data_IF_810559037574
#
_entry.id   IF_810559037574
#
_cell.length_a   1.000
_cell.length_b   1.000
_cell.length_c   1.000
_cell.angle_alpha   90.00
_cell.angle_beta   90.00
_cell.angle_gamma   90.00
#
_symmetry.space_group_name_H-M   'P 1'
#
loop_
_entity.id
_entity.type
_entity.pdbx_description
1 polymer ?
#
# COMPACT_ATOMS: atom_id res chain seq x y z
N UNK A 1 8.40 15.32 12.04
CA UNK A 1 7.81 13.75 11.77
C UNK A 1 8.35 12.44 12.01
N UNK A 2 8.11 11.42 12.65
CA UNK A 2 9.02 10.42 12.38
C UNK A 2 8.17 9.57 11.48
N UNK A 3 8.82 8.56 11.23
CA UNK A 3 8.39 7.32 10.60
C UNK A 3 8.82 6.38 11.52
N UNK A 4 7.66 5.34 11.92
CA UNK A 4 8.41 3.84 13.10
C UNK A 4 8.73 2.94 11.94
N UNK A 5 8.26 2.55 10.79
CA UNK A 5 9.19 1.70 9.98
C UNK A 5 9.38 2.25 8.74
N UNK A 6 10.88 2.18 8.28
CA UNK A 6 10.93 2.32 6.90
C UNK A 6 12.37 1.49 6.60
N UNK A 7 11.72 0.21 6.47
CA UNK A 7 12.41 -1.23 5.61
C UNK A 7 13.08 -1.80 6.44
N UNK A 8 13.41 -1.40 7.66
CA UNK A 8 14.53 -1.94 8.53
C UNK A 8 13.97 -2.76 9.53
N UNK A 9 13.42 -3.89 9.11
CA UNK A 9 12.79 -4.79 10.37
C UNK A 9 13.96 -5.40 10.41
N UNK A 10 14.10 -5.51 12.32
CA UNK A 10 15.12 -6.26 12.92
C UNK A 10 15.40 -8.12 12.14
N UNK A 11 16.15 -8.00 11.74
CA UNK A 11 16.73 -9.77 11.41
C UNK A 11 16.15 -10.49 12.23
N UNK A 12 15.65 -10.26 13.60
CA UNK A 12 15.34 -11.39 14.50
C UNK A 12 13.90 -11.93 14.52
N UNK A 13 13.21 -10.32 13.73
CA UNK A 13 11.43 -10.81 13.31
C UNK A 13 11.56 -11.61 11.95
N UNK A 14 12.76 -11.17 11.04
CA UNK A 14 12.60 -11.60 9.71
C UNK A 14 12.86 -13.35 9.52
N UNK A 15 13.33 -13.66 10.85
CA UNK A 15 13.87 -15.11 11.07
C UNK A 15 12.47 -15.77 11.21
N UNK A 16 11.77 -15.69 12.13
CA UNK A 16 10.61 -15.98 12.38
C UNK A 16 9.08 -15.77 10.74
N UNK A 17 9.59 -15.21 10.02
CA UNK A 17 8.78 -15.24 8.87
C UNK A 17 8.78 -13.48 8.11
N UNK A 18 8.76 -13.01 9.40
CA UNK A 18 8.81 -11.40 8.73
C UNK A 18 7.03 -11.04 8.67
N UNK A 19 6.84 -9.70 7.79
CA UNK A 19 5.67 -9.37 7.50
C UNK A 19 4.49 -10.71 7.53
N UNK A 20 4.93 -12.14 6.63
CA UNK A 20 4.13 -13.04 6.71
C UNK A 20 3.97 -13.73 7.54
N UNK A 21 4.64 -13.49 8.95
CA UNK A 21 4.24 -14.10 10.15
C UNK A 21 2.76 -12.73 11.01
N UNK A 22 1.93 -13.55 11.19
CA UNK A 22 0.49 -12.58 11.95
C UNK A 22 1.06 -11.99 13.22
N UNK A 23 2.09 -12.61 13.90
CA UNK A 23 2.71 -12.07 15.25
C UNK A 23 3.62 -11.16 14.81
N UNK A 24 4.36 -10.51 13.93
CA UNK A 24 4.97 -9.48 13.87
C UNK A 24 4.07 -8.11 13.76
N UNK A 25 2.96 -8.36 13.74
CA UNK A 25 1.72 -6.72 14.05
C UNK A 25 1.32 -7.17 15.45
N UNK A 26 1.51 -7.21 16.14
CA UNK A 26 1.98 -7.46 17.71
C UNK A 26 3.07 -6.85 18.15
N UNK A 27 4.44 -7.63 17.51
CA UNK A 27 5.33 -6.73 17.70
C UNK A 27 5.51 -5.20 17.78
N UNK A 28 4.83 -5.00 15.93
CA UNK A 28 4.94 -3.79 15.68
C UNK A 28 4.27 -2.50 16.40
N UNK A 29 2.74 -3.09 17.43
CA UNK A 29 2.39 -2.78 17.85
C UNK A 29 2.93 -2.36 19.42
N UNK A 30 3.63 -3.34 20.01
CA UNK A 30 4.72 -2.93 21.16
C UNK A 30 5.78 -1.97 20.83
N UNK A 31 6.25 -2.39 20.11
CA UNK A 31 7.22 -0.99 19.45
C UNK A 31 6.79 0.68 19.26
N UNK A 32 5.30 0.81 18.81
CA UNK A 32 4.48 1.95 18.53
C UNK A 32 4.29 2.10 20.17
N UNK A 33 3.99 1.50 21.00
CA UNK A 33 3.46 1.79 22.22
C UNK A 33 4.73 2.45 22.94
N UNK A 34 6.11 2.09 22.37
CA UNK A 34 7.60 2.57 22.97
C UNK A 34 7.65 3.67 22.44
N UNK A 35 7.56 3.93 21.36
CA UNK A 35 8.08 5.01 20.42
C UNK A 35 6.98 6.13 20.72
N UNK A 36 5.57 5.85 21.21
CA UNK A 36 4.61 6.48 21.69
C UNK A 36 4.92 7.52 23.28
N UNK A 37 5.49 6.46 23.80
CA UNK A 37 5.69 6.62 25.16
C UNK A 37 6.78 7.80 25.67
N UNK A 38 7.66 7.00 24.44
CA UNK A 38 9.23 8.18 24.66
C UNK A 38 9.11 9.69 24.04
N UNK A 39 8.54 9.25 22.60
CA UNK A 39 8.64 10.66 22.27
C UNK A 39 7.81 11.38 21.78
N UNK A 40 6.57 11.03 22.25
CA UNK A 40 4.94 12.11 21.87
C UNK A 40 4.63 12.74 22.39
N UNK A 41 5.30 13.05 23.87
CA UNK A 41 5.54 14.84 24.53
C UNK A 41 5.76 15.85 22.86
N UNK A 42 6.77 15.11 22.40
CA UNK A 42 7.59 15.93 21.46
C UNK A 42 7.10 15.84 19.87
N UNK A 43 6.78 14.30 19.76
CA UNK A 43 6.49 14.00 17.89
C UNK A 43 4.76 14.27 18.19
N UNK A 44 4.61 14.67 17.17
CA UNK A 44 2.85 15.22 16.70
C UNK A 44 2.53 14.70 15.52
N UNK A 45 3.42 14.34 14.58
CA UNK A 45 3.23 13.78 13.55
C UNK A 45 4.05 12.76 13.66
N UNK A 46 3.25 11.19 13.36
CA UNK A 46 4.14 10.31 12.73
C UNK A 46 3.17 9.30 11.95
N UNK A 47 4.44 8.79 10.90
CA UNK A 47 4.02 7.63 9.99
C UNK A 47 4.07 6.59 10.94
N UNK A 48 3.30 5.44 10.46
CA UNK A 48 3.74 4.07 10.93
C UNK A 48 4.48 3.19 10.09
N UNK A 49 4.01 3.26 8.69
CA UNK A 49 4.69 2.31 7.90
C UNK A 49 4.98 3.34 6.52
N UNK A 50 6.08 3.26 5.95
CA UNK A 50 6.34 3.67 4.37
C UNK A 50 6.42 2.89 3.53
N UNK A 51 5.70 3.12 2.36
CA UNK A 51 5.79 2.10 1.34
C UNK A 51 5.83 0.68 1.58
N UNK A 52 4.24 0.06 1.83
CA UNK A 52 4.39 -0.61 2.20
C UNK A 52 4.10 -2.18 0.94
N UNK A 53 3.68 -0.76 -0.31
CA UNK A 53 3.94 -1.33 -1.85
C UNK A 53 4.90 -2.12 -2.00
N UNK A 54 6.39 -1.11 -1.47
CA UNK A 54 7.64 -1.80 -2.00
C UNK A 54 8.24 -3.30 -0.90
N UNK A 55 7.52 -2.66 0.27
CA UNK A 55 8.33 -3.76 1.36
C UNK A 55 7.75 -5.19 0.70
N UNK A 56 6.49 -5.60 0.22
CA UNK A 56 5.47 -6.32 -0.08
C UNK A 56 6.20 -7.33 -1.27
N UNK A 57 6.89 -6.37 -2.49
CA UNK A 57 7.56 -7.10 -2.84
C UNK A 57 9.24 -7.70 -2.60
N UNK A 58 9.76 -7.24 -1.54
CA UNK A 58 10.59 -8.21 -1.07
C UNK A 58 10.55 -9.57 -0.85
N UNK A 59 8.89 -9.44 -0.31
CA UNK A 59 8.78 -11.14 0.09
C UNK A 59 8.08 -12.26 -1.51
N UNK A 60 7.49 -11.29 -1.88
CA UNK A 60 7.19 -12.16 -3.63
C UNK A 60 8.40 -12.24 -4.88
N UNK A 61 9.12 -11.28 -4.59
CA UNK A 61 10.35 -10.75 -5.77
C UNK A 61 11.62 -10.53 -4.99
N UNK A 62 12.23 -10.94 -5.43
CA UNK A 62 14.27 -11.01 -4.97
C UNK A 62 14.61 -9.68 -5.38
N UNK A 63 13.91 -8.35 -5.28
CA UNK A 63 14.54 -6.50 -5.80
C UNK A 63 14.46 -6.15 -4.52
N UNK A 64 13.90 -6.65 -3.26
CA UNK A 64 14.25 -5.69 -2.40
C UNK A 64 14.34 -6.96 -1.01
N UNK A 65 15.18 -6.35 0.05
CA UNK A 65 14.68 -7.24 1.22
C UNK A 65 13.60 -7.55 1.83
N UNK A 66 13.16 -8.75 2.31
CA UNK A 66 14.56 -9.80 2.50
C UNK A 66 14.69 -10.60 1.54
N UNK A 67 14.48 -10.67 0.03
CA UNK A 67 14.71 -10.90 -1.15
C UNK A 67 13.83 -12.54 -1.20
N UNK A 68 13.14 -13.08 -1.12
CA UNK A 68 12.30 -13.79 -1.18
C UNK A 68 12.05 -14.36 -2.57
N UNK A 69 11.04 -15.14 -2.77
CA UNK A 69 10.35 -15.87 -3.87
C UNK A 69 9.32 -16.66 -3.69
N UNK A 70 7.94 -15.68 -2.85
CA UNK A 70 7.39 -16.51 -2.34
C UNK A 70 5.76 -16.27 -3.12
N UNK A 71 5.67 -15.15 -4.57
CA UNK A 71 4.91 -15.08 -5.40
C UNK A 71 3.87 -16.22 -5.27
N UNK A 72 3.91 -17.74 -5.81
CA UNK A 72 2.97 -18.87 -5.79
C UNK A 72 2.31 -19.03 -4.32
N UNK A 73 2.66 -18.70 -3.40
CA UNK A 73 1.84 -18.65 -2.22
C UNK A 73 1.19 -17.87 -1.46
N UNK A 74 1.25 -16.64 -2.31
CA UNK A 74 0.63 -15.04 -2.27
C UNK A 74 1.78 -14.50 -0.72
N UNK A 75 3.15 -14.98 -0.46
CA UNK A 75 3.52 -13.88 0.61
C UNK A 75 3.54 -12.67 0.61
N UNK A 76 3.43 -12.10 -0.51
CA UNK A 76 3.23 -10.35 -0.99
C UNK A 76 2.06 -10.36 -0.64
N UNK A 77 0.77 -10.61 -0.98
CA UNK A 77 -0.44 -10.33 -0.10
C UNK A 77 -0.61 -11.00 1.64
N UNK A 78 0.07 -12.24 2.20
CA UNK A 78 0.35 -12.05 3.74
C UNK A 78 1.04 -10.82 4.31
N UNK A 79 2.11 -10.20 3.62
CA UNK A 79 3.37 -9.69 4.58
C UNK A 79 1.94 -7.99 3.73
N UNK A 80 1.79 -7.32 3.06
CA UNK A 80 0.71 -6.67 2.88
C UNK A 80 -0.37 -6.68 3.53
N UNK A 81 -0.92 -8.02 4.08
CA UNK A 81 -2.32 -8.02 4.98
C UNK A 81 -1.58 -7.18 6.35
N UNK A 82 -0.51 -8.13 6.67
CA UNK A 82 0.09 -7.89 8.10
C UNK A 82 0.07 -6.40 8.45
N UNK A 83 0.94 -5.87 7.44
CA UNK A 83 1.83 -4.36 7.04
C UNK A 83 0.16 -3.50 7.78
N UNK A 84 -0.76 -3.79 7.08
CA UNK A 84 -1.75 -3.14 7.19
C UNK A 84 -2.54 -3.37 8.64
N UNK A 85 -2.72 -4.79 9.05
CA UNK A 85 -3.02 -5.08 10.47
C UNK A 85 -2.22 -4.39 11.48
N UNK A 86 -1.13 -4.52 11.14
CA UNK A 86 0.28 -3.49 12.33
C UNK A 86 -0.16 -2.09 12.26
N UNK A 87 -0.88 -1.36 10.81
CA UNK A 87 -0.69 -0.45 10.64
C UNK A 87 -2.20 0.02 11.69
N UNK A 88 -3.32 -0.63 11.45
CA UNK A 88 -4.41 -0.46 12.40
C UNK A 88 -4.15 -0.71 13.84
N UNK A 89 -3.44 -1.40 14.07
CA UNK A 89 -3.18 -1.37 15.55
C UNK A 89 -2.42 -0.57 16.58
N UNK A 90 -1.40 -0.18 16.14
CA UNK A 90 -0.70 0.77 15.80
C UNK A 90 -1.65 2.29 16.06
N UNK A 91 -2.29 2.66 14.97
CA UNK A 91 -3.38 3.95 15.00
C UNK A 91 -4.02 3.82 16.19
N UNK A 92 -4.90 2.41 16.60
CA UNK A 92 -5.83 2.35 17.81
C UNK A 92 -5.10 2.45 18.68
N UNK A 93 -3.42 1.78 18.87
CA UNK A 93 -3.38 2.13 19.88
C UNK A 93 -2.96 3.74 20.89
N UNK A 94 -2.46 4.40 19.88
CA UNK A 94 -2.24 5.54 19.11
C UNK A 94 -3.72 6.74 20.39
N UNK A 95 -4.90 5.80 19.14
CA UNK A 95 -6.16 6.79 19.55
C UNK A 95 -6.76 6.47 20.89
N UNK A 96 -6.63 4.96 21.56
CA UNK A 96 -7.05 5.14 23.01
C UNK A 96 -6.06 4.96 23.89
N UNK A 97 -4.82 5.74 23.92
CA UNK A 97 -3.83 5.57 24.85
C UNK A 97 -3.06 7.02 25.12
N UNK A 98 -3.18 7.51 23.83
CA UNK A 98 -1.89 8.73 23.82
C UNK A 98 -2.56 10.18 23.10
N UNK A 99 -4.08 9.97 22.24
CA UNK A 99 -4.42 10.70 21.12
C UNK A 99 -4.99 12.06 22.12
N UNK A 100 -5.25 11.90 23.43
CA UNK A 100 -5.83 12.98 24.31
C UNK A 100 -4.63 13.62 24.90
N UNK A 101 -3.77 12.97 25.39
CA UNK A 101 -2.83 13.60 26.12
C UNK A 101 -2.02 14.66 25.12
N UNK A 102 -1.07 13.94 24.56
CA UNK A 102 0.09 14.07 23.13
C UNK A 102 -0.87 15.10 21.82
N UNK A 103 -2.02 14.59 21.55
CA UNK A 103 -2.64 15.76 20.33
C UNK A 103 -1.55 15.65 18.69
N UNK A 104 -1.08 14.33 18.75
CA UNK A 104 -0.74 14.36 17.69
C UNK A 104 -1.36 13.65 16.74
N UNK A 105 -0.89 13.38 15.70
CA UNK A 105 -1.69 12.64 14.11
C UNK A 105 -0.91 11.46 13.69
N UNK A 106 -1.38 10.72 13.55
CA UNK A 106 -1.07 9.41 13.08
C UNK A 106 -1.38 8.72 11.48
N UNK A 107 -0.50 8.49 11.07
CA UNK A 107 -0.79 8.06 8.90
C UNK A 107 0.30 7.12 8.81
N UNK A 108 -0.14 6.35 7.30
CA UNK A 108 0.53 5.64 6.91
C UNK A 108 1.01 6.27 6.01
N UNK A 109 2.04 5.88 5.04
CA UNK A 109 2.63 6.70 3.60
C UNK A 109 2.72 5.80 2.75
N UNK A 110 2.01 5.70 1.63
CA UNK A 110 1.92 5.15 0.78
C UNK A 110 2.49 5.51 -0.80
N UNK A 111 2.88 4.77 -1.31
CA UNK A 111 3.63 4.95 -2.53
C UNK A 111 2.66 4.79 -3.81
N UNK A 112 2.71 5.60 -4.67
CA UNK A 112 2.09 5.16 -6.37
C UNK A 112 2.09 5.87 -7.03
N UNK A 113 2.42 4.98 -8.95
CA UNK A 113 2.14 6.48 -9.85
C UNK A 113 1.33 6.45 -10.14
N UNK A 114 0.83 7.42 -10.71
CA UNK A 114 0.07 7.37 -11.75
C UNK A 114 0.03 6.92 -13.14
N UNK A 115 -1.22 6.32 -13.52
CA UNK A 115 -1.11 5.55 -14.59
C UNK A 115 -2.37 5.89 -15.96
N UNK A 116 -1.64 6.09 -16.80
CA UNK A 116 -2.49 6.22 -17.72
C UNK A 116 -2.57 5.65 -19.34
N UNK A 117 -3.57 4.96 -19.88
CA UNK A 117 -3.69 4.75 -20.97
C UNK A 117 -2.69 4.57 -22.21
N UNK A 118 -2.18 3.78 -22.49
CA UNK A 118 -1.20 3.62 -23.61
C UNK A 118 -1.57 3.90 -24.82
N UNK A 119 -3.07 3.61 -25.22
CA UNK A 119 -4.12 3.91 -25.59
C UNK A 119 -5.25 4.62 -25.35
N UNK A 120 -5.59 6.04 -25.16
CA UNK A 120 -6.26 6.59 -24.97
C UNK A 120 -7.88 6.19 -25.54
N UNK A 121 -7.59 5.87 -27.06
CA UNK A 121 -9.18 5.52 -27.42
C UNK A 121 -9.25 3.87 -27.14
N UNK A 122 -8.54 3.10 -26.56
CA UNK A 122 -9.03 1.99 -26.05
C UNK A 122 -9.42 1.97 -24.98
N UNK A 123 -11.02 0.94 -24.61
CA UNK A 123 -11.43 0.86 -22.99
C UNK A 123 -10.38 -0.09 -22.61
N UNK A 124 -9.90 -0.95 -23.02
CA UNK A 124 -9.03 -1.75 -22.08
C UNK A 124 -7.88 -1.56 -21.92
N UNK A 125 -7.23 -0.41 -22.23
CA UNK A 125 -6.12 0.37 -21.71
C UNK A 125 -6.44 1.27 -20.51
N UNK A 126 -7.73 2.16 -20.67
CA UNK A 126 -8.06 2.69 -19.70
C UNK A 126 -8.65 1.60 -18.08
N UNK A 127 -9.64 0.55 -19.02
CA UNK A 127 -9.55 -0.49 -17.63
C UNK A 127 -8.34 -0.86 -16.86
N UNK A 128 -6.85 -0.90 -17.33
CA UNK A 128 -5.96 -1.31 -17.19
C UNK A 128 -5.43 -0.01 -16.31
N UNK A 129 -5.54 1.13 -16.30
CA UNK A 129 -5.27 2.52 -16.04
C UNK A 129 -5.91 2.12 -14.52
N UNK A 130 -7.25 2.12 -14.27
CA UNK A 130 -7.99 2.03 -12.86
C UNK A 130 -7.30 0.54 -12.16
N UNK A 131 -7.48 -0.43 -12.92
CA UNK A 131 -6.29 -1.98 -12.66
C UNK A 131 -5.52 -1.50 -11.48
N UNK A 132 -4.46 -1.09 -12.30
CA UNK A 132 -3.20 -0.49 -11.64
C UNK A 132 -3.14 -0.01 -10.50
N UNK A 133 -3.77 1.21 -10.76
CA UNK A 133 -4.29 2.08 -9.47
C UNK A 133 -4.95 1.39 -8.32
N UNK A 134 -5.69 0.56 -8.76
CA UNK A 134 -6.50 -0.47 -7.45
C UNK A 134 -5.11 -1.09 -6.66
N UNK A 135 -5.02 -2.00 -7.66
CA UNK A 135 -4.07 -2.99 -7.12
C UNK A 135 -2.26 -2.42 -6.40
N UNK A 136 -2.32 -1.32 -6.89
CA UNK A 136 -0.97 -0.54 -6.33
C UNK A 136 -1.84 0.04 -4.81
N UNK A 137 -2.17 1.06 -4.86
CA UNK A 137 -2.92 2.07 -3.80
C UNK A 137 -3.55 2.19 -3.27
N UNK A 138 -5.03 1.40 -4.19
CA UNK A 138 -6.25 1.33 -3.67
C UNK A 138 -6.59 -0.42 -2.15
N UNK A 139 -4.99 -1.41 -2.57
CA UNK A 139 -4.92 -2.10 -2.16
C UNK A 139 -4.54 -1.95 -0.33
N UNK A 140 -4.04 -0.90 -0.24
CA UNK A 140 -3.54 0.15 0.79
C UNK A 140 -4.73 0.80 1.64
N UNK A 141 -4.93 1.95 0.66
CA UNK A 141 -6.02 3.07 0.67
C UNK A 141 -7.14 2.59 1.06
N UNK A 142 -7.87 1.85 0.39
CA UNK A 142 -9.43 1.68 0.53
C UNK A 142 -9.64 0.93 1.45
N UNK A 143 -8.99 -0.19 1.93
CA UNK A 143 -9.52 -0.58 4.01
C UNK A 143 -9.44 0.70 4.89
N UNK A 144 -8.37 1.53 4.36
CA UNK A 144 -8.13 2.77 5.66
C UNK A 144 -9.07 4.08 5.14
N UNK A 145 -9.19 4.60 4.21
CA UNK A 145 -10.18 5.71 3.65
C UNK A 145 -11.62 6.03 3.28
N UNK A 146 -11.88 4.59 2.35
CA UNK A 146 -13.01 4.18 2.13
C UNK A 146 -14.26 3.61 3.30
N UNK A 147 -15.00 4.13 3.07
CA UNK A 147 -16.36 4.26 3.65
C UNK A 147 -17.04 3.20 4.11
N UNK A 148 -16.49 1.90 3.37
CA UNK A 148 -16.57 0.45 3.36
C UNK A 148 -15.49 -0.36 3.81
N UNK A 149 -14.36 0.05 4.24
CA UNK A 149 -13.40 -0.28 4.41
C UNK A 149 -13.01 -1.80 3.59
N UNK A 150 -12.24 -3.00 3.91
CA UNK A 150 -11.33 -4.00 3.39
C UNK A 150 -10.88 -3.70 2.19
N UNK A 151 -10.35 -4.31 1.85
CA UNK A 151 -9.75 -4.58 -0.05
C UNK A 151 -10.61 -3.93 -1.18
N UNK A 152 -10.31 -3.11 -2.23
CA UNK A 152 -11.50 -2.83 -3.39
C UNK A 152 -11.57 -4.37 -4.21
N UNK A 153 -13.40 -4.20 -4.33
CA UNK A 153 -13.80 -5.10 -4.63
C UNK A 153 -13.25 -5.53 -5.88
N UNK A 154 -13.22 -4.97 -6.74
CA UNK A 154 -12.04 -5.75 -8.17
C UNK A 154 -10.63 -6.00 -8.09
N UNK A 155 -9.95 -5.46 -7.03
CA UNK A 155 -8.84 -6.35 -6.68
C UNK A 155 -9.15 -7.88 -5.87
N UNK A 156 -10.20 -8.18 -5.00
CA UNK A 156 -10.71 -9.07 -4.22
C UNK A 156 -11.29 -10.10 -5.27
N UNK A 157 -12.28 -9.63 -6.17
CA UNK A 157 -12.80 -10.67 -7.19
C UNK A 157 -11.42 -10.82 -8.18
N UNK A 158 -10.70 -9.79 -8.44
CA UNK A 158 -9.82 -10.62 -9.38
C UNK A 158 -8.57 -11.63 -9.12
N UNK A 159 -8.27 -11.75 -7.78
CA UNK A 159 -7.06 -12.48 -7.03
C UNK A 159 -8.43 -13.76 -6.69
N UNK A 160 -9.42 -13.70 -6.46
CA UNK A 160 -10.38 -14.96 -5.95
C UNK A 160 -10.57 -15.59 -7.30
N UNK A 161 -10.67 -14.98 -8.31
CA UNK A 161 -10.65 -15.65 -9.98
C UNK A 161 -9.77 -16.50 -10.17
N UNK A 162 -8.55 -15.98 -10.19
CA UNK A 162 -6.89 -16.26 -10.50
C UNK A 162 -6.76 -17.53 -9.59
N UNK A 163 -6.71 -17.06 -8.19
CA UNK A 163 -6.50 -18.44 -7.12
C UNK A 163 -7.63 -19.76 -7.20
N UNK A 164 -8.29 -19.75 -7.90
CA UNK A 164 -9.49 -20.92 -8.08
C UNK A 164 -9.66 -21.17 -9.70
N UNK A 165 -8.65 -20.01 -10.82
CA UNK A 165 -8.54 -21.27 -11.74
C UNK A 165 -7.27 -21.60 -11.50
N UNK A 166 -6.28 -21.24 -10.91
CA UNK A 166 -4.84 -21.89 -10.16
C UNK A 166 -5.69 -23.15 -9.48
N UNK A 167 -6.89 -23.75 -9.29
CA UNK A 167 -7.05 -25.42 -8.33
C UNK A 167 -7.08 -24.71 -6.71
N UNK A 168 -6.81 -23.72 -6.02
CA UNK A 168 -5.97 -23.60 -5.04
C UNK A 168 -7.51 -23.55 -4.22
N UNK A 169 -7.32 -24.71 -3.03
CA UNK A 169 -8.73 -24.16 -1.81
C UNK A 169 -8.97 -22.90 -1.34
N UNK A 170 -7.93 -21.87 -1.41
CA UNK A 170 -8.17 -20.80 -1.00
C UNK A 170 -7.56 -19.38 -1.82
N UNK A 171 -7.91 -18.25 -1.58
CA UNK A 171 -7.77 -17.11 -2.32
C UNK A 171 -6.00 -16.96 -1.78
N UNK A 172 -5.32 -16.51 -3.13
CA UNK A 172 -3.98 -16.12 -2.51
C UNK A 172 -4.24 -14.63 -1.52
N UNK A 173 -5.24 -13.83 -1.91
CA UNK A 173 -5.45 -12.53 -1.09
C UNK A 173 -5.95 -12.73 0.01
N UNK A 174 -5.48 -12.70 1.39
CA UNK A 174 -6.29 -12.47 2.86
C UNK A 174 -7.74 -11.90 3.27
N UNK A 175 -7.97 -12.87 3.62
CA UNK A 175 -9.48 -12.07 3.82
C UNK A 175 -9.39 -11.24 5.62
N UNK A 176 -9.68 -10.15 5.90
CA UNK A 176 -10.07 -9.26 6.53
C UNK A 176 -11.25 -9.70 7.74
N UNK A 177 -11.22 -10.27 8.87
CA UNK A 177 -12.35 -10.06 9.85
C UNK A 177 -13.51 -8.98 9.97
N UNK A 178 -14.57 -9.47 10.45
CA UNK A 178 -15.41 -8.11 10.82
C UNK A 178 -14.44 -6.87 11.54
N UNK A 179 -14.04 -7.14 12.61
CA UNK A 179 -13.10 -6.74 13.70
C UNK A 179 -11.95 -5.85 13.08
N UNK A 180 -10.85 -6.67 12.07
CA UNK A 180 -10.37 -6.08 11.36
C UNK A 180 -10.38 -4.45 10.79
N UNK A 181 -11.57 -5.09 9.73
CA UNK A 181 -12.50 -3.98 8.91
C UNK A 181 -12.68 -3.16 9.56
N UNK A 182 -13.38 -2.68 10.75
CA UNK A 182 -13.45 -1.70 11.38
C UNK A 182 -11.93 -1.08 11.83
N UNK A 183 -10.87 -1.92 12.47
CA UNK A 183 -10.04 -1.61 13.15
C UNK A 183 -8.94 -0.56 11.77
N UNK A 184 -9.00 -0.92 10.52
CA UNK A 184 -8.56 -0.22 9.43
C UNK A 184 -9.40 0.97 9.41
N UNK A 185 -10.58 0.70 9.24
CA UNK A 185 -11.52 2.32 8.73
C UNK A 185 -11.38 3.05 9.30
N UNK A 186 -10.89 4.23 8.57
CA UNK A 186 -10.61 5.79 9.10
C UNK A 186 -9.39 5.45 9.94
N UNK A 187 -8.71 4.62 10.15
CA UNK A 187 -7.40 4.72 10.82
C UNK A 187 -6.18 5.26 10.47
N UNK A 188 -6.60 6.74 9.97
CA UNK A 188 -5.18 7.99 9.52
C UNK A 188 -5.82 9.03 9.72
N UNK A 189 -5.41 10.08 10.13
CA UNK A 189 -5.89 11.32 10.73
C UNK A 189 -5.68 12.31 9.34
N UNK A 190 -4.73 11.80 8.43
CA UNK A 190 -4.14 12.14 6.87
C UNK A 190 -3.64 11.45 6.03
N UNK A 191 -3.60 11.76 4.56
CA UNK A 191 -2.93 10.75 3.68
C UNK A 191 -1.42 11.32 3.52
N UNK A 192 -1.12 10.15 3.62
CA UNK A 192 0.56 10.15 3.50
C UNK A 192 1.12 9.58 2.01
N UNK A 193 1.47 10.56 1.16
CA UNK A 193 1.26 10.28 -0.43
C UNK A 193 3.13 10.55 -0.94
N UNK A 194 3.49 9.16 -1.30
CA UNK A 194 4.92 9.10 -1.74
C UNK A 194 5.05 9.15 -3.33
N UNK A 195 4.99 10.13 -3.74
CA UNK A 195 4.56 10.24 -5.76
C UNK A 195 6.10 11.01 -6.18
N UNK A 196 6.53 10.42 -7.29
CA UNK A 196 7.74 10.38 -8.14
C UNK A 196 7.94 10.24 -9.75
N UNK A 197 7.06 9.70 -10.40
CA UNK A 197 6.41 9.54 -11.83
C UNK A 197 5.08 8.69 -12.12
N UNK A 198 5.10 8.42 -13.47
CA UNK A 198 3.89 8.15 -14.16
C UNK A 198 4.19 6.84 -14.82
N UNK A 199 3.33 5.86 -15.51
CA UNK A 199 3.36 5.29 -16.15
C UNK A 199 2.28 5.10 -17.58
N UNK A 200 2.43 4.78 -18.87
CA UNK A 200 1.75 4.26 -19.61
C UNK A 200 1.44 2.59 -19.33
N UNK A 201 0.22 2.07 -19.65
CA UNK A 201 -0.28 1.17 -19.16
C UNK A 201 -1.39 0.53 -20.30
N UNK A 202 -1.15 -1.06 -20.85
CA UNK A 202 -1.93 -1.43 -21.34
C UNK A 202 -2.40 -2.92 -20.79
N UNK A 203 -3.23 -3.79 -21.04
CA UNK A 203 -3.96 -4.73 -20.34
C UNK A 203 -2.78 -5.89 -20.57
N UNK A 204 -2.61 -6.92 -19.76
CA UNK A 204 -1.41 -8.15 -20.06
C UNK A 204 -2.52 -9.44 -19.38
N UNK A 205 -1.95 -10.49 -20.55
CA UNK A 205 -3.04 -11.79 -20.00
C UNK A 205 -1.63 -12.56 -19.62
N UNK A 206 -1.34 -12.39 -18.20
CA UNK A 206 -0.22 -13.48 -17.61
C UNK A 206 -1.16 -14.19 -16.81
N UNK A 207 -0.63 -15.72 -16.66
CA UNK A 207 -1.71 -16.65 -15.66
C UNK A 207 -0.20 -16.92 -14.97
N UNK A 208 0.60 -16.65 -14.58
CA UNK A 208 1.36 -16.73 -13.35
C UNK A 208 1.26 -16.46 -11.76
N UNK A 209 0.94 -17.01 -11.13
CA UNK A 209 0.52 -17.18 -9.73
C UNK A 209 1.40 -16.20 -8.86
N UNK A 210 1.22 -14.80 -9.15
CA UNK A 210 2.01 -13.36 -9.06
C UNK A 210 1.26 -12.37 -8.86
N UNK A 211 1.67 -11.37 -8.06
CA UNK A 211 0.91 -9.68 -7.68
C UNK A 211 0.60 -8.76 -9.10
N UNK A 212 1.94 -9.05 -9.77
CA UNK A 212 1.60 -8.32 -11.33
C UNK A 212 1.15 -8.83 -12.18
N UNK A 213 1.33 -10.05 -12.17
CA UNK A 213 -0.11 -10.59 -13.56
C UNK A 213 -1.41 -10.74 -12.61
N UNK A 214 -1.34 -10.66 -11.52
CA UNK A 214 -2.90 -10.20 -11.33
C UNK A 214 -3.37 -9.30 -11.62
N UNK A 215 -2.62 -8.04 -11.43
CA UNK A 215 -3.00 -6.74 -11.67
C UNK A 215 -3.14 -6.67 -13.01
N UNK A 216 -3.00 -7.62 -14.29
CA UNK A 216 -3.08 -7.73 -15.45
C UNK A 216 -2.62 -6.34 -16.05
N UNK A 217 -1.45 -5.93 -15.89
CA UNK A 217 -0.82 -4.66 -16.40
C UNK A 217 0.52 -4.58 -16.97
N UNK A 218 0.87 -4.19 -18.62
CA UNK A 218 2.14 -3.71 -18.56
C UNK A 218 2.55 -2.64 -18.60
N UNK A 219 3.35 -1.87 -17.99
CA UNK A 219 3.74 -0.81 -17.89
C UNK A 219 5.04 -0.33 -18.71
N UNK A 220 5.02 1.11 -19.07
CA UNK A 220 5.84 1.51 -20.02
C UNK A 220 5.62 2.83 -20.20
N UNK A 221 7.03 3.39 -20.17
CA UNK A 221 7.45 5.20 -19.93
C UNK A 221 7.26 5.31 -21.65
N UNK A 222 6.48 6.69 -21.57
CA UNK A 222 6.69 7.33 -22.68
C UNK A 222 7.92 7.77 -23.02
N UNK A 223 8.57 7.76 -24.28
CA UNK A 223 10.01 8.21 -24.56
C UNK A 223 9.78 9.70 -24.77
N UNK A 224 8.99 10.49 -24.95
CA UNK A 224 9.15 11.72 -24.90
C UNK A 224 8.92 12.43 -23.45
N UNK A 225 9.05 11.66 -22.36
CA UNK A 225 9.09 12.07 -20.73
C UNK A 225 10.97 12.15 -20.51
N UNK A 226 10.54 13.16 -19.72
CA UNK A 226 12.30 13.28 -19.42
C UNK A 226 13.03 12.77 -18.76
N UNK A 227 13.91 12.19 -19.16
CA UNK A 227 14.60 11.33 -17.83
C UNK A 227 15.51 11.43 -16.38
N UNK A 228 14.77 11.28 -15.52
CA UNK A 228 15.67 11.52 -14.15
C UNK A 228 17.16 10.45 -14.32
N UNK A 229 17.98 10.62 -13.21
CA UNK A 229 19.46 9.72 -13.05
C UNK A 229 19.24 8.36 -12.90
N UNK A 230 17.57 7.86 -12.25
CA UNK A 230 16.88 6.50 -12.07
C UNK A 230 16.57 6.32 -13.24
N UNK A 231 16.68 4.58 -13.32
CA UNK A 231 16.32 4.58 -15.04
C UNK A 231 14.61 3.74 -14.98
N UNK A 232 14.11 3.73 -13.73
CA UNK A 232 12.52 3.91 -13.75
C UNK A 232 11.57 5.32 -13.55
N UNK A 233 12.83 6.11 -13.35
CA UNK A 233 11.92 8.01 -12.81
C UNK A 233 12.30 8.76 -14.16
N UNK A 234 10.72 9.23 -14.50
CA UNK A 234 10.77 9.69 -15.77
C UNK A 234 10.10 11.41 -14.82
N UNK A 235 10.54 12.53 -15.44
CA UNK A 235 9.53 13.81 -14.95
C UNK A 235 8.06 14.00 -15.53
N UNK A 236 6.98 13.66 -14.93
CA UNK A 236 5.78 13.46 -15.33
C UNK A 236 4.57 14.37 -14.10
N UNK A 237 5.15 15.80 -14.35
CA UNK A 237 4.17 16.63 -13.31
C UNK A 237 2.48 16.51 -13.28
N UNK A 238 2.29 16.41 -14.71
CA UNK A 238 0.38 16.62 -14.68
C UNK A 238 0.41 15.30 -13.97
N UNK A 239 1.14 13.94 -13.98
CA UNK A 239 0.63 12.72 -13.12
C UNK A 239 0.69 12.80 -11.65
N UNK A 240 1.27 13.70 -11.22
CA UNK A 240 1.26 14.14 -9.55
C UNK A 240 -0.66 14.83 -9.65
N UNK A 241 -0.76 15.70 -10.66
CA UNK A 241 -2.35 16.40 -10.44
C UNK A 241 -3.42 14.98 -10.69
N UNK A 242 -3.13 14.40 -11.81
CA UNK A 242 -4.01 13.45 -12.01
C UNK A 242 -4.16 12.11 -10.96
N UNK A 243 -3.16 12.00 -10.08
CA UNK A 243 -3.28 11.32 -9.07
C UNK A 243 -3.96 11.88 -7.96
N UNK A 244 -4.05 12.84 -7.62
CA UNK A 244 -4.75 13.54 -6.82
C UNK A 244 -6.29 13.82 -6.69
N UNK A 245 -6.42 13.97 -7.96
CA UNK A 245 -7.63 13.85 -8.83
C UNK A 245 -8.59 12.74 -8.27
N UNK A 246 -8.00 11.61 -8.62
CA UNK A 246 -8.06 10.06 -8.57
C UNK A 246 -8.54 9.82 -7.01
N UNK A 247 -7.58 9.90 -6.48
CA UNK A 247 -7.56 10.12 -4.91
C UNK A 247 -8.95 10.69 -3.99
N UNK A 248 -8.73 11.70 -4.44
CA UNK A 248 -10.13 12.94 -4.13
C UNK A 248 -11.82 11.96 -4.80
N UNK A 249 -11.47 11.26 -6.29
CA UNK A 249 -13.21 11.51 -6.75
C UNK A 249 -12.77 9.72 -6.03
N UNK A 250 -12.08 8.83 -5.74
CA UNK A 250 -12.32 7.67 -5.74
C UNK A 250 -12.57 7.26 -4.50
N UNK A 251 -11.17 7.73 -3.42
CA UNK A 251 -11.14 6.83 -2.28
C UNK A 251 -11.60 7.83 -1.00
N UNK A 252 -11.54 9.39 -1.30
CA UNK A 252 -11.85 10.33 -0.01
C UNK A 252 -12.94 11.59 -0.24
N UNK A 253 -13.86 10.62 -0.02
CA UNK A 253 -14.68 11.47 0.11
C UNK A 253 -15.45 13.18 0.19
N UNK A 254 -14.63 13.00 1.82
CA UNK A 254 -14.58 14.65 1.97
C UNK A 254 -13.45 14.90 2.98
N UNK A 255 -12.15 15.20 2.41
CA UNK A 255 -11.31 15.90 3.39
C UNK A 255 -10.19 17.21 2.27
N UNK A 256 -10.04 18.28 3.15
CA UNK A 256 -9.29 19.06 2.59
C UNK A 256 -7.86 18.48 2.68
N UNK A 257 -7.27 18.82 1.16
CA UNK A 257 -5.46 18.79 0.89
C UNK A 257 -5.20 19.52 2.31
N UNK A 258 -5.11 19.16 3.41
CA UNK A 258 -4.13 19.71 4.87
C UNK A 258 -3.09 18.85 5.02
N UNK A 259 -1.68 19.06 4.21
CA UNK A 259 -0.76 18.33 4.74
C UNK A 259 -0.29 16.99 3.63
N UNK A 260 -0.18 17.15 2.25
CA UNK A 260 0.55 16.54 1.97
C UNK A 260 2.22 16.48 2.57
N UNK A 261 2.72 15.77 2.91
CA UNK A 261 4.32 15.97 3.70
C UNK A 261 4.99 14.93 2.44
N UNK A 262 5.45 15.86 1.80
CA UNK A 262 6.38 15.29 0.61
C UNK A 262 7.94 14.52 1.59
N UNK A 263 7.95 13.54 1.37
CA UNK A 263 9.34 12.85 1.98
C UNK A 263 10.17 12.59 0.45
N UNK A 264 11.02 13.74 0.81
CA UNK A 264 12.26 13.26 -0.32
C UNK A 264 13.49 13.17 0.57
#
# INVERSE_FOLDING_TARGET
>A
MITLYHWDLPQTLQDIGGWTNAIVADYFESFADLAFKLYGDKVKLWITINEPLEHMQGYGFKEMAPGLDLTGVGGEYLAAHNMLRAHARAYRLYERKYKESQKGKVAISLNTHMFYPLNDSSKEDHEAAERGIQFKLGMYAHPIYSKTGDYPALVRQTVDEKSAKEGRARSRLPRFTAQEIEDLKGSSDFFGLNHYTSFLVTSNESSKPDYRSDAGIDQSDDPRWPKAASVWLKVVPEGFRGLLKWIKNKIILNFLVCSLLFLF
#
